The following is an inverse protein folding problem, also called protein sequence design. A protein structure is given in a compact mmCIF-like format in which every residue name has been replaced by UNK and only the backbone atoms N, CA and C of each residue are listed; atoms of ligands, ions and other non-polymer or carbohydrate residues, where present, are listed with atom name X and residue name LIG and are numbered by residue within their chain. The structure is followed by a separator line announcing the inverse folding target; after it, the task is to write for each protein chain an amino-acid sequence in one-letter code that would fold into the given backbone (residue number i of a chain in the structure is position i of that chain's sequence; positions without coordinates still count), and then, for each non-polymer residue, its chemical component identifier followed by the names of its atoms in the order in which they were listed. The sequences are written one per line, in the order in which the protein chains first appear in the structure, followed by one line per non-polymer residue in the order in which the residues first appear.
data_IF_612005293132
#
_entry.id   IF_612005293132
#
_cell.length_a   1.000
_cell.length_b   1.000
_cell.length_c   1.000
_cell.angle_alpha   90.00
_cell.angle_beta   90.00
_cell.angle_gamma   90.00
#
_symmetry.space_group_name_H-M   'P 1'
#
loop_
_entity.id
_entity.type
_entity.pdbx_description
1 polymer ?
#
# COMPACT_ATOMS: atom_id res chain seq x y z
N UNK A 1 1.15 19.07 -10.55
CA UNK A 1 0.90 18.29 -9.94
C UNK A 1 1.56 17.10 -10.96
N UNK A 2 2.60 16.08 -10.20
CA UNK A 2 3.00 15.19 -11.17
C UNK A 2 1.90 13.63 -11.23
N UNK A 3 2.10 13.29 -12.26
CA UNK A 3 1.46 12.06 -12.60
C UNK A 3 1.44 10.57 -11.31
N UNK A 4 0.72 10.27 -10.57
CA UNK A 4 1.30 9.03 -9.71
C UNK A 4 1.58 7.82 -10.92
N UNK A 5 2.30 7.66 -10.49
CA UNK A 5 2.85 6.14 -11.43
C UNK A 5 2.07 4.87 -10.54
N UNK A 6 1.81 4.31 -11.69
CA UNK A 6 -0.08 3.35 -11.33
C UNK A 6 1.01 1.84 -11.46
N UNK A 7 0.19 1.61 -10.20
CA UNK A 7 0.61 -0.02 -9.77
C UNK A 7 1.01 -0.14 -8.73
N UNK A 8 1.78 1.20 -7.85
CA UNK A 8 2.62 0.87 -6.59
C UNK A 8 1.38 0.89 -5.94
N UNK A 9 2.31 -0.13 -4.69
CA UNK A 9 1.77 -0.67 -3.41
C UNK A 9 1.73 0.47 -2.18
N UNK A 10 0.74 0.88 -1.97
CA UNK A 10 0.45 1.85 -0.73
C UNK A 10 0.39 0.98 0.19
N UNK A 11 1.81 1.91 0.99
CA UNK A 11 2.04 1.03 2.14
C UNK A 11 1.67 1.53 3.82
N UNK A 12 0.43 2.39 3.40
CA UNK A 12 -0.34 2.82 4.27
C UNK A 12 -1.64 1.89 4.42
N UNK A 13 -1.74 1.03 3.52
CA UNK A 13 -2.98 -0.20 3.07
C UNK A 13 -2.72 -1.24 2.90
N UNK A 14 -1.38 -1.43 2.80
CA UNK A 14 -1.31 -2.62 2.16
C UNK A 14 -0.98 -3.80 3.49
N UNK A 15 -1.58 -5.31 3.26
CA UNK A 15 -1.90 -6.08 4.28
C UNK A 15 -0.26 -6.70 4.42
N UNK A 16 -0.12 -6.92 4.90
CA UNK A 16 1.27 -8.21 5.68
C UNK A 16 1.81 -8.95 4.82
N UNK A 17 1.00 -9.34 4.25
CA UNK A 17 1.45 -10.43 3.18
C UNK A 17 2.45 -9.72 2.13
N UNK A 18 1.02 -8.37 1.45
CA UNK A 18 1.37 -7.91 0.58
C UNK A 18 2.95 -6.80 0.43
N UNK A 19 3.38 -6.57 1.82
CA UNK A 19 4.61 -5.72 2.34
C UNK A 19 5.54 -7.19 2.33
N UNK A 20 5.24 -8.31 2.95
CA UNK A 20 6.41 -9.33 2.70
C UNK A 20 6.90 -9.80 1.42
N UNK A 21 6.20 -9.71 0.62
CA UNK A 21 6.31 -9.98 -1.20
C UNK A 21 7.24 -8.63 -1.53
N UNK A 22 7.32 -7.87 -1.11
CA UNK A 22 8.10 -6.43 -1.68
C UNK A 22 10.05 -7.25 -1.37
N UNK A 23 10.70 -7.14 -2.36
CA UNK A 23 12.02 -6.53 -1.81
C UNK A 23 12.71 -6.53 -0.92
N UNK A 24 13.68 -7.29 0.11
CA UNK A 24 13.87 -6.87 1.17
C UNK A 24 12.94 -7.02 2.08
N UNK A 25 12.07 -7.01 2.39
CA UNK A 25 10.95 -6.94 3.20
C UNK A 25 10.45 -8.00 4.06
N UNK A 26 10.69 -8.55 5.16
CA UNK A 26 10.70 -10.17 5.79
C UNK A 26 9.71 -9.97 6.83
N UNK A 27 9.27 -10.44 8.08
CA UNK A 27 7.78 -10.57 8.52
C UNK A 27 8.23 -9.60 9.55
N UNK A 28 9.39 -9.36 10.37
CA UNK A 28 9.95 -8.41 10.94
C UNK A 28 9.59 -6.81 10.50
N UNK A 29 10.26 -6.95 9.30
CA UNK A 29 9.89 -5.44 8.56
C UNK A 29 8.75 -5.00 8.28
N UNK A 30 7.65 -6.09 7.66
CA UNK A 30 6.58 -5.87 7.49
C UNK A 30 5.70 -5.60 8.80
N UNK A 31 5.94 -6.36 9.88
CA UNK A 31 4.87 -5.72 10.83
C UNK A 31 5.60 -4.20 11.44
N UNK A 32 6.81 -4.22 11.29
CA UNK A 32 7.69 -2.78 11.82
C UNK A 32 6.79 -1.71 11.22
N UNK A 33 6.84 -1.81 9.77
CA UNK A 33 6.05 -0.86 8.77
C UNK A 33 4.42 -0.62 9.09
N UNK A 34 3.66 -1.85 9.69
CA UNK A 34 2.08 -1.84 10.19
C UNK A 34 2.17 -1.18 11.11
N UNK A 35 3.46 -1.56 12.09
CA UNK A 35 2.86 -1.08 13.39
C UNK A 35 3.67 0.55 13.65
N UNK A 36 4.80 1.26 12.58
CA UNK A 36 4.83 2.34 12.48
C UNK A 36 3.74 3.64 12.13
N UNK A 37 3.24 2.77 10.81
CA UNK A 37 1.86 2.93 10.51
C UNK A 37 0.81 2.90 10.98
N UNK A 38 0.97 2.18 12.35
CA UNK A 38 -0.03 1.98 13.21
C UNK A 38 -0.14 3.18 14.82
N UNK A 39 1.11 4.05 14.27
CA UNK A 39 1.40 4.93 15.69
C UNK A 39 1.13 6.27 15.77
N UNK A 40 1.42 7.12 16.94
CA UNK A 40 1.06 8.67 16.96
C UNK A 40 1.85 9.60 15.79
N UNK A 41 2.51 8.34 14.95
CA UNK A 41 3.37 9.38 13.38
C UNK A 41 2.69 8.76 12.36
N UNK A 42 0.86 8.57 12.32
CA UNK A 42 0.44 7.81 10.87
C UNK A 42 0.00 9.50 10.36
N UNK A 43 0.24 9.31 8.86
CA UNK A 43 0.40 7.88 8.65
C UNK A 43 1.96 8.40 7.99
N UNK A 44 2.59 7.34 7.17
CA UNK A 44 3.65 8.10 6.28
C UNK A 44 3.28 8.76 5.13
N UNK A 45 4.05 10.48 5.07
CA UNK A 45 3.49 11.12 4.27
C UNK A 45 4.06 10.95 3.14
N UNK A 46 5.82 10.63 3.58
CA UNK A 46 6.59 10.44 2.22
C UNK A 46 7.37 8.82 2.11
N UNK A 47 7.47 8.31 0.89
CA UNK A 47 8.02 7.77 1.09
C UNK A 47 9.45 7.34 1.99
N UNK A 48 10.02 7.99 2.09
CA UNK A 48 11.58 8.35 2.52
C UNK A 48 11.58 8.11 4.11
N UNK A 49 10.24 8.16 4.41
CA UNK A 49 10.06 8.01 6.08
C UNK A 49 10.36 6.64 6.72
N UNK A 50 10.07 5.73 5.36
CA UNK A 50 10.68 4.44 5.89
C UNK A 50 11.70 3.98 6.10
N UNK A 51 12.87 4.81 6.08
CA UNK A 51 13.63 4.88 6.05
C UNK A 51 14.02 4.84 7.90
N UNK A 52 12.97 5.59 8.33
CA UNK A 52 13.20 5.81 9.98
C UNK A 52 13.54 4.64 10.49
N UNK A 53 12.67 3.76 9.95
CA UNK A 53 12.40 2.46 10.92
C UNK A 53 13.27 1.65 11.61
N UNK A 54 14.12 1.35 12.44
CA UNK A 54 14.96 1.28 13.11
C UNK A 54 15.54 -0.41 12.56
N UNK A 55 14.52 -1.33 12.24
CA UNK A 55 14.37 -2.58 11.35
C UNK A 55 15.44 -2.22 9.92
N UNK A 56 15.03 -1.18 9.35
CA UNK A 56 15.42 -1.13 8.27
C UNK A 56 16.62 -0.80 8.07
N UNK A 57 17.52 0.43 8.82
CA UNK A 57 18.95 0.46 9.40
C UNK A 57 19.54 -0.43 9.13
N UNK A 58 18.98 -1.98 9.52
CA UNK A 58 19.68 -3.16 8.69
C UNK A 58 19.59 -3.75 7.71
N UNK A 59 19.04 -2.96 6.37
CA UNK A 59 18.83 -3.39 4.83
C UNK A 59 20.23 -3.23 4.47
N UNK A 60 20.28 -4.67 3.82
CA UNK A 60 22.36 -4.27 3.22
C UNK A 60 22.87 -5.39 3.94
N UNK A 61 22.60 -5.19 5.37
CA UNK A 61 23.18 -6.06 6.41
C UNK A 61 23.13 -7.38 6.12
N UNK A 62 22.83 -8.32 5.14
CA UNK A 62 22.92 -9.60 5.09
C UNK A 62 23.03 -10.53 5.23
N UNK A 63 24.71 -10.40 4.34
CA UNK A 63 26.04 -10.88 4.04
C UNK A 63 25.68 -11.48 2.48
N UNK A 64 24.61 -10.83 1.69
CA UNK A 64 24.53 -10.47 0.17
C UNK A 64 25.12 -9.41 -0.33
N UNK A 65 25.73 -9.64 -1.40
CA UNK A 65 25.97 -8.73 -2.99
C UNK A 65 24.74 -8.10 -3.64
N UNK A 66 23.87 -7.45 -3.14
CA UNK A 66 22.32 -7.02 -3.35
C UNK A 66 22.82 -6.11 -4.57
N UNK A 67 24.28 -5.72 -4.72
CA UNK A 67 24.18 -4.17 -6.05
C UNK A 67 24.50 -5.42 -6.81
N UNK A 68 25.75 -6.22 -6.67
CA UNK A 68 26.41 -6.97 -7.47
C UNK A 68 27.88 -6.42 -7.83
N UNK A 69 28.42 -5.86 -6.81
CA UNK A 69 29.74 -5.07 -7.23
C UNK A 69 31.09 -5.61 -6.71
N UNK A 70 30.91 -6.91 -5.89
CA UNK A 70 31.57 -7.92 -5.03
C UNK A 70 31.86 -7.13 -3.84
N UNK A 71 31.23 -6.66 -3.45
CA UNK A 71 31.19 -6.28 -1.64
C UNK A 71 30.16 -6.64 -1.41
N UNK A 72 30.37 -6.85 0.56
CA UNK A 72 28.67 -7.07 0.99
C UNK A 72 28.32 -6.33 2.30
N UNK A 73 27.44 -6.22 2.23
CA UNK A 73 27.18 -5.49 3.81
C UNK A 73 27.75 -3.64 3.92
N UNK A 74 27.67 -3.41 2.34
CA UNK A 74 28.28 -2.15 2.44
C UNK A 74 27.11 -0.93 2.17
N UNK A 75 27.20 0.24 1.94
CA UNK A 75 26.37 1.50 2.28
C UNK A 75 25.41 1.50 1.17
N UNK A 76 25.91 0.78 -0.41
CA UNK A 76 25.46 0.81 -1.56
C UNK A 76 24.43 -0.33 -1.33
N UNK A 77 24.51 -1.47 -0.93
CA UNK A 77 23.54 -2.48 -0.64
C UNK A 77 22.14 -1.76 -0.17
N UNK A 78 22.38 -1.10 1.01
CA UNK A 78 21.69 -0.36 1.38
C UNK A 78 20.19 0.51 0.33
N UNK A 79 21.03 1.19 -0.29
CA UNK A 79 20.50 2.14 -1.59
C UNK A 79 20.15 1.05 -2.25
N UNK A 80 20.52 0.10 -2.77
CA UNK A 80 20.23 -0.94 -3.84
C UNK A 80 18.98 -1.35 -3.87
N UNK A 81 18.73 -2.00 -2.49
CA UNK A 81 17.46 -2.47 -1.86
C UNK A 81 16.43 -1.31 -2.18
N UNK A 82 16.96 -0.15 -0.87
CA UNK A 82 15.79 1.10 -1.19
C UNK A 82 15.48 1.76 -2.38
N UNK A 83 16.23 1.68 -3.65
CA UNK A 83 16.17 1.87 -4.46
C UNK A 83 14.94 1.25 -5.78
N UNK A 84 15.00 -0.16 -5.20
CA UNK A 84 14.28 -0.97 -5.53
C UNK A 84 13.18 -1.26 -4.64
N UNK A 85 12.62 -0.98 -3.44
CA UNK A 85 11.28 -0.63 -2.94
C UNK A 85 10.94 0.30 -2.86
N UNK A 86 11.51 1.55 -3.06
CA UNK A 86 11.15 2.76 -3.75
C UNK A 86 10.29 2.75 -5.09
N UNK A 87 10.58 2.47 -6.13
CA UNK A 87 9.99 1.98 -7.07
C UNK A 87 8.14 1.18 -6.97
N UNK A 88 8.48 0.64 -6.43
CA UNK A 88 7.21 -0.24 -5.94
C UNK A 88 6.15 -0.03 -5.13
N UNK A 89 6.75 1.22 -4.14
CA UNK A 89 5.56 1.61 -3.28
C UNK A 89 4.97 3.42 -3.40
N UNK A 90 4.09 3.69 -3.02
CA UNK A 90 3.83 4.48 -2.77
C UNK A 90 3.12 5.23 -1.36
N UNK A 91 2.98 6.69 -0.68
CA UNK A 91 2.09 6.32 0.34
C UNK A 91 0.46 7.26 0.21
N UNK A 92 0.50 7.69 -0.91
CA UNK A 92 -1.08 8.05 -1.57
C UNK A 92 -1.57 6.55 -2.51
N UNK A 93 -3.54 6.62 -2.62
CA UNK A 93 -4.01 6.15 -3.66
C UNK A 93 -4.79 7.18 -4.24
N UNK A 94 -5.05 6.87 -6.00
CA UNK A 94 -5.83 7.43 -6.93
C UNK A 94 -7.14 6.75 -6.84
N UNK A 95 -7.23 5.13 -6.82
CA UNK A 95 -7.82 3.92 -7.23
C UNK A 95 -8.13 3.62 -5.73
N UNK A 96 -9.58 3.33 -5.68
CA UNK A 96 -10.91 3.05 -4.54
C UNK A 96 -11.79 2.50 -4.92
N UNK A 97 -11.84 1.51 -4.12
CA UNK A 97 -12.93 0.51 -3.75
C UNK A 97 -14.40 1.45 -3.42
N UNK A 98 -15.38 1.50 -3.70
CA UNK A 98 -16.52 2.15 -3.04
C UNK A 98 -17.28 0.75 -3.54
N UNK A 99 -18.23 0.93 -1.41
CA UNK A 99 -19.06 -0.34 -1.80
C UNK A 99 -20.34 0.80 -1.22
N UNK A 100 -21.34 0.85 -2.26
CA UNK A 100 -22.57 1.52 -1.80
C UNK A 100 -23.85 0.65 -1.40
N UNK A 101 -24.61 0.55 -0.05
CA UNK A 101 -25.64 -0.05 0.33
C UNK A 101 -26.84 0.51 -0.03
N UNK A 102 -28.00 0.26 -0.87
CA UNK A 102 -29.13 0.96 -0.24
C UNK A 102 -30.55 -0.03 -0.02
N UNK A 103 -31.06 0.38 1.04
CA UNK A 103 -32.15 0.05 1.70
C UNK A 103 -33.67 0.56 1.62
N UNK A 104 -34.70 -0.51 1.45
CA UNK A 104 -35.96 -0.28 2.28
C UNK A 104 -36.63 -0.49 3.00
N UNK A 105 -37.16 0.44 3.91
CA UNK A 105 -37.37 0.24 5.26
C UNK A 105 -38.83 0.14 5.55
N UNK A 106 -39.76 -0.97 6.18
CA UNK A 106 -41.01 -0.47 6.34
C UNK A 106 -41.20 -1.44 7.89
N UNK A 107 -42.14 -0.57 8.46
CA UNK A 107 -42.44 -1.12 9.73
C UNK A 107 -40.94 -1.44 10.82
N UNK A 108 -40.29 -0.77 10.91
CA UNK A 108 -38.91 -0.99 11.07
C UNK A 108 -37.79 -2.26 10.70
N UNK A 109 -38.86 -2.78 9.43
CA UNK A 109 -37.52 -4.08 9.13
C UNK A 109 -37.28 -3.69 7.41
N UNK A 110 -36.29 -4.36 7.39
CA UNK A 110 -35.76 -3.47 5.88
C UNK A 110 -36.23 -4.69 4.79
N UNK A 111 -36.64 -4.25 3.83
CA UNK A 111 -37.92 -4.91 2.85
C UNK A 111 -36.85 -5.27 1.82
N UNK A 112 -36.17 -4.51 1.76
CA UNK A 112 -35.49 -4.93 0.32
C UNK A 112 -34.04 -4.35 0.69
N UNK A 113 -32.72 -4.60 0.24
CA UNK A 113 -31.57 -4.51 0.12
C UNK A 113 -30.62 -4.66 -1.53
N UNK A 114 -29.66 -3.29 -1.69
CA UNK A 114 -29.56 -3.44 -3.11
C UNK A 114 -27.89 -3.01 -2.76
N UNK A 115 -26.77 -3.90 -3.67
CA UNK A 115 -25.27 -3.12 -3.18
C UNK A 115 -24.62 -2.93 -4.46
N UNK A 116 -23.66 -1.96 -4.86
CA UNK A 116 -23.19 -1.91 -5.55
C UNK A 116 -21.95 -1.83 -5.32
N UNK A 117 -20.62 -2.41 -6.03
CA UNK A 117 -19.21 -2.32 -5.93
C UNK A 117 -18.68 -1.56 -7.20
N UNK A 118 -17.87 -0.02 -6.88
CA UNK A 118 -17.48 0.73 -7.83
C UNK A 118 -15.56 0.80 -7.78
N UNK A 119 -15.08 0.61 -8.99
CA UNK A 119 -13.87 1.22 -9.10
C UNK A 119 -13.67 2.37 -9.04
N UNK A 120 -13.17 3.25 -8.52
CA UNK A 120 -13.26 4.57 -9.00
C UNK A 120 -12.21 5.17 -8.81
N UNK A 121 -11.36 5.97 -10.14
CA UNK A 121 -10.39 6.67 -10.41
C UNK A 121 -10.54 7.91 -10.08
N UNK A 122 -10.18 8.73 -8.77
CA UNK A 122 -9.59 10.15 -8.64
C UNK A 122 -8.91 11.40 -8.84
N UNK A 123 -7.65 10.37 -9.66
CA UNK A 123 -6.64 10.92 -10.23
C UNK A 123 -6.81 11.76 -11.27
N UNK A 124 -7.99 11.96 -12.23
CA UNK A 124 -8.81 12.43 -13.27
C UNK A 124 -9.73 13.74 -12.59
N UNK A 125 -9.85 14.61 -13.15
CA UNK A 125 -11.13 15.44 -13.17
C UNK A 125 -11.76 15.49 -14.86
N UNK A 126 -13.22 15.27 -14.49
CA UNK A 126 -14.02 14.77 -13.40
C UNK A 126 -13.09 13.25 -12.95
N UNK A 127 -13.70 12.89 -11.68
CA UNK A 127 -13.41 11.21 -11.21
C UNK A 127 -13.94 10.33 -12.27
N UNK A 128 -13.32 9.83 -12.05
CA UNK A 128 -13.98 8.45 -13.39
C UNK A 128 -14.61 6.96 -12.48
N UNK A 129 -15.40 6.67 -12.77
CA UNK A 129 -15.60 5.44 -12.51
C UNK A 129 -15.16 4.30 -13.74
N UNK A 130 -14.52 3.80 -13.19
CA UNK A 130 -13.93 2.16 -13.98
C UNK A 130 -14.45 0.95 -14.42
N UNK A 131 -15.27 0.82 -13.01
CA UNK A 131 -15.89 -0.03 -13.11
C UNK A 131 -16.76 -0.13 -12.19
N UNK A 132 -18.21 -1.11 -11.65
CA UNK A 132 -18.98 -1.04 -11.15
C UNK A 132 -20.00 -2.79 -11.92
N UNK A 133 -19.98 -3.26 -10.67
CA UNK A 133 -21.56 -3.91 -10.41
C UNK A 133 -21.99 -4.44 -9.31
N UNK A 134 -23.41 -4.63 -9.40
CA UNK A 134 -24.27 -5.06 -8.71
C UNK A 134 -23.53 -6.33 -7.84
N UNK A 135 -23.51 -5.96 -6.32
CA UNK A 135 -23.25 -7.50 -5.81
C UNK A 135 -24.80 -8.07 -5.33
N UNK A 136 -24.91 -9.61 -5.64
CA UNK A 136 -26.07 -10.21 -5.32
C UNK A 136 -25.81 -10.66 -4.01
N UNK A 137 -26.94 -10.90 -3.36
CA UNK A 137 -26.88 -11.53 -2.69
C UNK A 137 -26.03 -12.95 -3.31
N UNK A 138 -25.48 -13.84 -1.93
CA UNK A 138 -24.96 -14.86 -1.83
C UNK A 138 -25.85 -16.09 -1.58
#
# INVERSE_FOLDING_TARGET
RDKPIQGRININTASKQVLEALPGIDSTLSQAIINYGNSKKRPFNEIGEILQILLLARLGSNGKDDDKDGYTDEEDEREAIFRSLSNLITTRSNCFTVISRGEVIQNDEIVAERKIKAVIDRGSSPIKIKYYRELSED
#
